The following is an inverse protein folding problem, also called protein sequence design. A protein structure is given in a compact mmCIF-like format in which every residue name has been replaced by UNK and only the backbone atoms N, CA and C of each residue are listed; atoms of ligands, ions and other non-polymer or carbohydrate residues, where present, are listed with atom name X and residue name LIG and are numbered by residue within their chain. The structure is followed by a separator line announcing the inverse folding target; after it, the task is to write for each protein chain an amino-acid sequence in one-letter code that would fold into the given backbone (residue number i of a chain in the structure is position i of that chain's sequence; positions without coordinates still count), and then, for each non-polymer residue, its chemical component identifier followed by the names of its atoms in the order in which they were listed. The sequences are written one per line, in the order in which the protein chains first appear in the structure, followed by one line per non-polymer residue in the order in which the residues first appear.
data_IF_494235164478
#
_entry.id   IF_494235164478
#
_cell.length_a   1.000
_cell.length_b   1.000
_cell.length_c   1.000
_cell.angle_alpha   90.00
_cell.angle_beta   90.00
_cell.angle_gamma   90.00
#
_symmetry.space_group_name_H-M   'P 1'
#
loop_
_entity.id
_entity.type
_entity.pdbx_description
1 polymer ?
#
# COMPACT_ATOMS: atom_id res chain seq x y z
N UNK A 1 -1.18 -11.40 -81.99
CA UNK A 1 -1.33 -10.50 -81.56
C UNK A 1 -2.81 -10.54 -80.97
N UNK A 2 -3.18 -9.96 -79.49
CA UNK A 2 -4.47 -10.00 -78.59
C UNK A 2 -4.37 -10.74 -77.46
N UNK A 3 -3.57 -10.33 -76.30
CA UNK A 3 -3.85 -9.82 -74.94
C UNK A 3 -5.16 -10.42 -74.48
N UNK A 4 -4.48 -10.72 -73.30
CA UNK A 4 -4.95 -11.25 -72.01
C UNK A 4 -6.74 -10.52 -71.35
N UNK A 5 -7.33 -11.34 -70.85
CA UNK A 5 -8.11 -10.60 -69.84
C UNK A 5 -8.44 -11.74 -69.14
N UNK A 6 -7.88 -11.48 -68.07
CA UNK A 6 -8.21 -12.00 -66.64
C UNK A 6 -8.29 -10.61 -65.86
N UNK A 7 -9.57 -11.08 -65.28
CA UNK A 7 -10.27 -9.53 -64.47
C UNK A 7 -9.53 -10.33 -62.89
N UNK A 8 -8.57 -9.39 -62.35
CA UNK A 8 -8.32 -9.49 -61.24
C UNK A 8 -9.02 -8.31 -60.55
N UNK A 9 -10.13 -8.96 -59.37
CA UNK A 9 -10.78 -8.33 -58.59
C UNK A 9 -9.82 -7.62 -57.13
N UNK A 10 -8.73 -6.73 -57.71
CA UNK A 10 -8.23 -5.89 -56.05
C UNK A 10 -9.44 -5.47 -55.27
N UNK A 11 -10.08 -6.06 -54.43
CA UNK A 11 -10.84 -5.56 -53.25
C UNK A 11 -9.85 -5.13 -52.46
N UNK A 12 -9.91 -3.80 -52.73
CA UNK A 12 -9.05 -2.57 -51.31
C UNK A 12 -9.78 -2.77 -50.30
N UNK A 13 -9.57 -3.67 -49.38
CA UNK A 13 -10.01 -3.45 -47.85
C UNK A 13 -9.50 -1.97 -47.09
N UNK A 14 -9.86 -0.74 -47.65
CA UNK A 14 -9.96 0.15 -46.78
C UNK A 14 -10.46 -0.10 -44.94
N UNK A 15 -9.31 -0.94 -44.86
CA UNK A 15 -9.39 -1.04 -43.16
C UNK A 15 -8.96 0.17 -42.59
N UNK A 16 -10.36 1.15 -42.64
CA UNK A 16 -10.51 2.10 -41.56
C UNK A 16 -9.80 1.78 -40.07
N UNK A 17 -8.60 1.87 -39.89
CA UNK A 17 -8.19 1.91 -38.03
C UNK A 17 -9.00 2.87 -37.60
N UNK A 18 -10.02 2.49 -36.70
CA UNK A 18 -10.74 3.20 -35.91
C UNK A 18 -9.48 3.83 -34.95
N UNK A 19 -8.94 4.82 -35.06
CA UNK A 19 -8.31 5.26 -33.64
C UNK A 19 -8.90 5.08 -32.58
N UNK A 20 -9.23 3.49 -32.02
CA UNK A 20 -9.44 3.31 -30.77
C UNK A 20 -8.49 4.75 -29.76
N UNK A 21 -9.37 5.25 -29.14
CA UNK A 21 -8.31 6.39 -28.56
C UNK A 21 -8.20 5.73 -27.36
N UNK A 22 -7.11 5.71 -27.16
CA UNK A 22 -5.98 4.89 -26.54
C UNK A 22 -6.16 6.08 -25.01
N UNK A 23 -5.54 5.66 -23.46
CA UNK A 23 -5.63 6.71 -22.78
C UNK A 23 -4.12 7.49 -23.41
N UNK A 24 -3.99 8.82 -23.24
CA UNK A 24 -2.66 9.66 -23.55
C UNK A 24 -1.86 9.15 -22.29
N UNK A 25 -0.64 9.00 -22.34
CA UNK A 25 0.66 9.16 -21.35
C UNK A 25 0.45 10.28 -20.49
N UNK A 26 0.47 9.68 -19.47
CA UNK A 26 0.08 10.90 -18.32
C UNK A 26 -1.51 10.70 -17.67
N UNK A 27 -2.37 10.20 -18.30
CA UNK A 27 -3.59 10.10 -17.77
C UNK A 27 -3.76 9.25 -16.37
N UNK A 28 -4.03 10.33 -15.74
CA UNK A 28 -4.71 10.15 -14.20
C UNK A 28 -5.93 8.94 -13.91
N UNK A 29 -5.58 7.82 -13.81
CA UNK A 29 -6.68 6.93 -13.19
C UNK A 29 -7.23 6.91 -11.88
N UNK A 30 -8.13 6.45 -12.09
CA UNK A 30 -8.79 6.93 -10.24
C UNK A 30 -10.38 5.51 -10.19
N UNK A 31 -9.78 4.91 -8.72
CA UNK A 31 -11.06 3.96 -8.66
C UNK A 31 -11.78 3.99 -7.23
N UNK A 32 -12.66 3.74 -6.84
CA UNK A 32 -13.48 3.77 -5.86
C UNK A 32 -12.78 2.65 -4.65
N UNK A 33 -12.85 2.55 -3.68
CA UNK A 33 -12.76 1.35 -2.59
C UNK A 33 -13.87 0.30 -3.03
N UNK A 34 -13.76 -0.82 -2.16
CA UNK A 34 -14.84 -1.80 -2.28
C UNK A 34 -16.25 -1.56 -1.76
N UNK A 35 -17.18 -2.11 -2.19
CA UNK A 35 -19.03 -1.16 -2.11
C UNK A 35 -18.85 0.17 -2.94
N UNK A 36 -17.93 0.41 -3.70
CA UNK A 36 -18.05 1.89 -4.63
C UNK A 36 -18.45 3.19 -3.31
N UNK A 37 -17.27 2.74 -2.55
CA UNK A 37 -16.97 3.68 -1.52
C UNK A 37 -15.77 4.71 -1.56
N UNK A 38 -15.74 6.20 -1.65
CA UNK A 38 -15.23 7.00 -2.01
C UNK A 38 -15.12 8.03 -1.00
N UNK A 39 -13.92 8.63 0.22
CA UNK A 39 -14.49 9.39 1.04
C UNK A 39 -14.90 10.59 0.24
N UNK A 40 -15.17 11.51 0.96
CA UNK A 40 -15.87 12.76 0.11
C UNK A 40 -16.75 12.81 -0.89
N UNK A 41 -17.06 11.78 -1.07
CA UNK A 41 -18.71 11.40 -2.46
C UNK A 41 -19.39 11.98 -1.65
N UNK A 42 -20.03 11.61 -0.63
CA UNK A 42 -21.52 11.94 0.33
C UNK A 42 -20.60 13.06 1.12
N UNK A 43 -21.73 13.38 1.95
CA UNK A 43 -22.12 14.62 2.98
C UNK A 43 -21.57 13.53 3.97
N UNK A 44 -21.26 12.15 4.28
CA UNK A 44 -20.94 11.41 5.44
C UNK A 44 -19.66 11.07 4.73
N UNK A 45 -18.62 11.53 6.38
CA UNK A 45 -16.99 11.68 6.07
C UNK A 45 -16.28 10.18 7.26
N UNK A 46 -17.26 9.33 7.01
CA UNK A 46 -16.65 8.36 7.67
C UNK A 46 -15.62 7.70 7.92
N UNK A 47 -14.55 7.56 8.88
CA UNK A 47 -12.92 7.04 8.87
C UNK A 47 -13.33 6.05 9.31
N UNK A 48 -12.67 4.85 9.49
CA UNK A 48 -12.85 3.49 10.26
C UNK A 48 -11.96 3.70 11.89
N UNK A 49 -12.38 3.91 12.28
CA UNK A 49 -11.70 3.70 14.13
C UNK A 49 -10.42 3.05 13.94
N UNK A 50 -10.34 1.76 14.06
CA UNK A 50 -8.84 1.28 14.20
C UNK A 50 -7.73 1.46 12.45
N UNK A 51 -6.79 1.86 13.34
CA UNK A 51 -5.61 2.28 13.10
C UNK A 51 -5.22 0.96 12.12
N UNK A 52 -5.63 -0.49 12.73
CA UNK A 52 -5.74 -1.46 11.67
C UNK A 52 -6.23 -1.62 10.17
N UNK A 53 -7.32 -1.11 10.25
CA UNK A 53 -8.44 -0.83 8.96
C UNK A 53 -7.87 0.30 8.70
N UNK A 54 -7.49 1.49 8.83
CA UNK A 54 -6.68 2.67 8.17
C UNK A 54 -5.74 2.00 7.25
N UNK A 55 -4.69 1.52 7.94
CA UNK A 55 -3.67 1.55 7.41
C UNK A 55 -3.25 -0.53 6.52
N UNK A 56 -4.25 -1.35 7.09
CA UNK A 56 -4.05 -2.83 6.42
C UNK A 56 -5.69 -2.57 5.97
N UNK A 57 -6.32 -2.34 5.99
CA UNK A 57 -8.11 -2.52 5.28
C UNK A 57 -7.75 -1.26 4.02
N UNK A 58 -9.19 -0.72 3.74
CA UNK A 58 -9.66 -0.04 3.24
C UNK A 58 -10.48 1.38 3.52
N UNK A 59 -9.33 1.98 3.78
CA UNK A 59 -9.30 3.72 4.50
C UNK A 59 -11.19 4.60 3.64
N UNK A 60 -11.58 3.48 2.70
CA UNK A 60 -12.54 4.23 1.84
C UNK A 60 -12.36 5.02 1.14
N UNK A 61 -10.97 5.60 0.94
CA UNK A 61 -9.99 6.76 0.40
C UNK A 61 -10.33 6.62 -1.09
N UNK A 62 -10.87 5.33 -2.06
CA UNK A 62 -10.01 5.34 -3.37
C UNK A 62 -8.44 5.32 -2.94
N UNK A 63 -8.07 5.39 -4.62
CA UNK A 63 -7.12 5.37 -5.30
C UNK A 63 -6.68 5.99 -6.84
N UNK A 64 -5.35 5.91 -6.66
CA UNK A 64 -5.05 7.17 -7.95
C UNK A 64 -3.80 6.32 -8.94
N UNK A 65 -3.73 5.89 -9.34
CA UNK A 65 -2.56 5.84 -10.59
C UNK A 65 -2.20 6.60 -11.69
N UNK A 66 -1.34 6.62 -12.18
CA UNK A 66 -0.55 6.89 -13.28
C UNK A 66 -0.52 6.26 -14.70
N UNK A 67 -1.18 6.48 -15.62
CA UNK A 67 -1.14 5.63 -17.10
C UNK A 67 0.48 6.21 -17.41
N UNK A 68 1.31 5.35 -18.29
CA UNK A 68 2.38 5.49 -18.99
C UNK A 68 2.31 5.12 -20.26
N UNK A 69 1.15 4.31 -20.82
CA UNK A 69 1.33 4.12 -22.45
C UNK A 69 1.35 2.19 -22.55
N UNK A 70 1.05 2.07 -23.09
CA UNK A 70 1.25 0.64 -23.41
C UNK A 70 0.26 -0.32 -22.66
N UNK A 71 -0.70 0.55 -22.01
CA UNK A 71 -1.08 -0.41 -21.20
C UNK A 71 -0.52 -0.95 -19.83
N UNK A 72 0.24 0.32 -19.58
CA UNK A 72 1.22 0.49 -17.90
C UNK A 72 0.76 1.29 -17.41
N UNK A 73 0.47 1.25 -16.45
CA UNK A 73 0.62 2.22 -14.91
C UNK A 73 1.89 2.18 -14.07
N UNK A 74 1.82 3.25 -13.41
CA UNK A 74 2.95 3.60 -12.07
C UNK A 74 1.92 4.06 -10.93
N UNK A 75 1.82 3.42 -10.39
CA UNK A 75 1.21 3.81 -8.78
C UNK A 75 1.36 3.74 -7.48
N UNK A 76 1.41 4.00 -6.52
CA UNK A 76 1.99 4.43 -5.23
C UNK A 76 0.99 3.19 -4.70
N UNK A 77 1.05 1.97 -4.01
CA UNK A 77 0.81 0.95 -3.23
C UNK A 77 0.94 0.14 -1.75
N UNK A 78 0.90 -0.32 -1.72
CA UNK A 78 1.47 -0.48 0.39
C UNK A 78 3.05 -1.06 -0.48
N UNK A 79 3.31 -1.76 -1.41
CA UNK A 79 4.53 -2.94 -1.46
C UNK A 79 5.54 -1.54 -2.56
N UNK A 80 5.02 -0.39 -2.31
CA UNK A 80 5.90 0.93 -2.81
C UNK A 80 5.28 1.48 -4.10
N UNK A 81 6.04 2.15 -4.67
CA UNK A 81 5.67 2.69 -5.76
C UNK A 81 6.01 1.52 -7.12
N UNK A 82 5.60 1.49 -7.76
CA UNK A 82 5.52 -0.04 -8.65
C UNK A 82 5.15 0.29 -10.32
N UNK A 83 5.66 0.02 -11.37
CA UNK A 83 5.17 -0.40 -12.42
C UNK A 83 4.79 -1.88 -12.53
N UNK A 84 3.52 -1.56 -13.61
CA UNK A 84 2.65 -2.59 -13.72
C UNK A 84 1.59 -2.26 -14.97
N UNK A 85 1.02 -3.27 -15.34
CA UNK A 85 -0.02 -3.45 -16.50
C UNK A 85 -1.03 -2.99 -15.51
N UNK A 86 -2.00 -2.22 -16.99
CA UNK A 86 -3.19 -1.46 -16.54
C UNK A 86 -4.68 -2.56 -15.74
N UNK A 87 -4.12 -3.65 -16.53
CA UNK A 87 -5.39 -4.86 -15.83
C UNK A 87 -4.74 -5.18 -14.00
N UNK A 88 -3.80 -4.80 -13.55
CA UNK A 88 -3.81 -4.58 -12.31
C UNK A 88 -4.04 -3.36 -11.04
N UNK A 89 -4.47 -2.53 -12.31
CA UNK A 89 -4.58 -1.45 -11.34
C UNK A 89 -5.57 -1.27 -10.30
N UNK A 90 -6.58 -2.13 -10.84
CA UNK A 90 -7.84 -2.80 -9.76
C UNK A 90 -7.21 -4.15 -10.00
N UNK A 91 -6.90 -5.02 -8.34
CA UNK A 91 -7.25 -5.72 -7.98
C UNK A 91 -8.85 -7.09 -8.39
N UNK A 92 -8.58 -8.17 -8.73
CA UNK A 92 -9.83 -9.35 -8.22
C UNK A 92 -10.25 -9.13 -6.98
N UNK A 93 -9.49 -8.53 -5.96
CA UNK A 93 -10.37 -8.89 -4.53
C UNK A 93 -11.16 -7.25 -4.34
N UNK A 94 -10.92 -6.39 -5.21
CA UNK A 94 -11.66 -5.23 -5.28
C UNK A 94 -12.61 -5.03 -6.14
N UNK A 95 -12.56 -5.54 -7.37
CA UNK A 95 -13.75 -5.99 -8.29
C UNK A 95 -14.73 -7.17 -7.43
N UNK A 96 -14.32 -7.87 -7.16
CA UNK A 96 -15.28 -9.02 -6.31
C UNK A 96 -15.76 -8.10 -5.05
N UNK A 97 -15.19 -6.92 -4.07
CA UNK A 97 -15.69 -6.30 -3.01
C UNK A 97 -16.47 -5.33 -3.86
N UNK A 98 -16.21 -5.25 -5.35
CA UNK A 98 -17.77 -4.18 -5.15
C UNK A 98 -16.82 -2.50 -5.87
N UNK A 99 -15.64 -2.55 -6.00
CA UNK A 99 -15.03 -1.54 -6.34
C UNK A 99 -15.04 -0.86 -7.85
N UNK A 100 -15.34 0.20 -7.73
CA UNK A 100 -15.47 0.52 -9.40
C UNK A 100 -14.61 1.28 -9.95
N UNK A 101 -13.69 1.30 -11.17
CA UNK A 101 -13.06 2.43 -11.72
C UNK A 101 -13.95 3.82 -11.82
N UNK A 102 -13.95 4.74 -11.74
CA UNK A 102 -14.08 6.08 -12.17
C UNK A 102 -13.83 6.76 -12.97
N UNK A 103 -13.29 6.44 -13.97
CA UNK A 103 -12.52 6.82 -15.17
C UNK A 103 -10.75 7.41 -15.16
N UNK A 104 -10.53 7.70 -16.36
CA UNK A 104 -9.59 8.79 -16.28
C UNK A 104 -10.01 9.96 -16.25
N UNK A 105 -8.15 10.92 -15.77
CA UNK A 105 -8.34 12.37 -15.96
C UNK A 105 -7.03 12.86 -16.71
N UNK A 106 -6.77 14.27 -17.46
CA UNK A 106 -5.78 14.49 -17.87
C UNK A 106 -5.82 16.15 -17.11
N UNK A 107 -5.00 17.06 -17.66
CA UNK A 107 -4.83 18.22 -17.36
C UNK A 107 -5.92 18.95 -18.30
N UNK A 108 -7.10 20.12 -18.18
CA UNK A 108 -7.75 20.96 -18.86
C UNK A 108 -6.97 21.23 -19.73
N UNK A 109 -5.79 21.44 -20.12
CA UNK A 109 -5.33 21.89 -21.47
C UNK A 109 -4.22 21.23 -22.12
N UNK A 110 -4.75 19.94 -21.89
CA UNK A 110 -3.42 18.54 -22.04
C UNK A 110 -3.40 18.44 -23.77
N UNK A 111 -4.58 19.09 -24.17
CA UNK A 111 -4.59 18.58 -25.87
C UNK A 111 -3.82 20.12 -26.50
N UNK A 112 -3.55 21.33 -25.15
CA UNK A 112 -2.82 22.31 -26.38
C UNK A 112 -1.42 21.73 -26.71
N UNK A 113 -0.56 21.37 -27.64
CA UNK A 113 0.38 20.90 -27.86
C UNK A 113 1.64 22.00 -27.61
N UNK A 114 1.32 23.41 -27.46
CA UNK A 114 2.49 24.23 -27.27
C UNK A 114 2.41 24.11 -25.92
N UNK A 115 1.42 23.78 -24.75
CA UNK A 115 1.73 23.70 -23.61
C UNK A 115 2.22 22.52 -23.24
N UNK A 116 1.76 21.15 -23.68
CA UNK A 116 1.84 20.03 -23.41
C UNK A 116 2.91 19.70 -24.87
N UNK A 117 3.69 19.95 -25.26
CA UNK A 117 4.66 19.01 -26.11
C UNK A 117 4.45 17.65 -25.69
N UNK A 118 5.17 16.80 -26.69
CA UNK A 118 5.11 15.21 -26.32
C UNK A 118 6.04 14.91 -25.56
N UNK A 119 7.54 15.82 -25.45
CA UNK A 119 8.50 15.66 -24.89
C UNK A 119 8.48 16.23 -23.39
N UNK A 120 7.28 17.11 -22.69
CA UNK A 120 7.07 17.43 -21.52
C UNK A 120 6.24 16.27 -21.24
N UNK A 121 5.36 15.58 -21.57
CA UNK A 121 4.72 14.38 -21.08
C UNK A 121 5.46 13.13 -21.20
N UNK A 122 6.45 13.12 -22.28
CA UNK A 122 7.82 11.92 -21.43
C UNK A 122 8.46 12.60 -20.76
N UNK A 123 8.39 13.70 -20.02
CA UNK A 123 9.71 13.83 -19.32
C UNK A 123 8.81 13.66 -17.61
N UNK A 124 7.47 14.00 -17.84
CA UNK A 124 6.53 13.65 -16.93
C UNK A 124 6.87 11.76 -16.68
N UNK A 125 6.53 11.05 -17.65
CA UNK A 125 6.52 10.00 -17.38
C UNK A 125 7.84 9.29 -16.67
N UNK A 126 8.86 9.79 -17.30
CA UNK A 126 10.68 9.97 -17.03
C UNK A 126 10.48 10.34 -15.25
N UNK A 127 10.04 11.18 -14.34
CA UNK A 127 9.98 11.31 -13.15
C UNK A 127 8.78 10.25 -12.49
N UNK A 128 8.02 10.12 -13.00
CA UNK A 128 7.58 8.57 -12.65
C UNK A 128 8.48 7.19 -12.63
N UNK A 129 8.75 7.13 -13.52
CA UNK A 129 9.96 6.17 -13.26
C UNK A 129 10.99 6.22 -12.15
N UNK A 130 11.39 7.25 -12.22
CA UNK A 130 12.35 7.28 -11.04
C UNK A 130 11.72 7.44 -9.98
N UNK A 131 10.21 7.47 -9.94
CA UNK A 131 9.45 7.14 -8.39
C UNK A 131 9.99 5.43 -7.56
N UNK A 132 9.69 4.64 -8.58
CA UNK A 132 9.36 2.99 -8.91
C UNK A 132 10.36 2.70 -7.69
N UNK A 133 10.27 1.61 -7.31
CA UNK A 133 11.05 1.10 -5.79
C UNK A 133 11.00 2.07 -4.23
N UNK A 134 10.18 3.34 -4.57
CA UNK A 134 10.21 4.12 -3.02
C UNK A 134 9.03 3.22 -2.50
N UNK A 135 9.34 3.41 -1.19
CA UNK A 135 8.08 3.15 -0.35
C UNK A 135 6.94 4.17 -0.54
N UNK A 136 5.91 3.45 0.11
CA UNK A 136 4.72 3.94 0.60
C UNK A 136 4.52 4.73 1.73
N UNK A 137 4.03 5.66 1.63
CA UNK A 137 3.87 6.35 2.92
C UNK A 137 2.52 5.85 3.44
N UNK A 138 2.64 5.06 4.62
CA UNK A 138 1.75 4.35 5.32
C UNK A 138 1.41 5.15 6.70
N UNK A 139 1.97 6.24 6.95
CA UNK A 139 1.72 7.19 7.97
C UNK A 139 0.67 8.36 7.46
N UNK A 140 0.75 8.67 6.46
CA UNK A 140 0.17 10.23 5.81
C UNK A 140 0.98 11.57 6.44
N UNK A 141 2.53 11.19 6.74
CA UNK A 141 2.62 12.36 7.25
C UNK A 141 3.72 13.39 6.43
N UNK A 142 3.76 12.57 5.39
CA UNK A 142 4.49 13.45 4.47
C UNK A 142 3.65 13.37 3.17
N UNK A 143 2.66 12.94 2.68
CA UNK A 143 1.97 12.51 1.81
C UNK A 143 2.47 13.09 0.20
N UNK A 144 3.10 14.34 -0.17
CA UNK A 144 3.75 14.40 -1.55
C UNK A 144 5.20 14.46 -1.01
N UNK A 145 5.85 15.68 -2.60
CA UNK A 145 6.84 15.59 -3.24
C UNK A 145 8.06 15.39 -2.67
N UNK A 146 9.04 15.78 -3.26
CA UNK A 146 10.83 15.59 -2.74
C UNK A 146 11.49 16.46 -1.75
N UNK A 147 11.26 15.00 -0.77
CA UNK A 147 12.04 14.82 0.34
C UNK A 147 11.30 14.10 1.60
N UNK A 148 10.08 13.29 0.71
CA UNK A 148 9.07 12.61 1.74
C UNK A 148 9.92 11.12 1.81
N UNK A 149 11.21 10.15 0.32
CA UNK A 149 10.87 9.40 0.35
C UNK A 149 10.24 8.45 0.06
N UNK A 150 8.80 8.49 0.69
CA UNK A 150 7.64 7.59 0.84
C UNK A 150 6.43 8.45 0.20
N UNK A 151 5.73 7.66 -0.80
CA UNK A 151 4.58 8.31 -1.97
C UNK A 151 3.21 7.74 -1.18
N UNK A 152 2.05 8.43 -1.09
CA UNK A 152 1.05 8.22 -1.01
C UNK A 152 0.40 7.63 -2.76
N UNK A 153 -0.55 7.46 -2.83
CA UNK A 153 -0.92 7.27 -4.40
C UNK A 153 -0.97 8.52 -5.03
N UNK A 154 -2.26 9.29 -4.11
CA UNK A 154 -2.44 10.95 -4.85
C UNK A 154 -1.28 11.96 -4.82
N UNK A 155 -0.07 11.81 -3.79
CA UNK A 155 1.02 12.54 -3.97
C UNK A 155 1.97 12.09 -4.85
N UNK A 156 1.93 10.69 -5.10
CA UNK A 156 2.84 10.51 -6.40
C UNK A 156 2.85 11.59 -7.73
N UNK A 157 1.44 11.50 -8.01
CA UNK A 157 0.84 11.93 -9.00
C UNK A 157 0.60 13.45 -8.90
N UNK A 158 0.48 14.07 -7.75
CA UNK A 158 1.13 15.50 -7.36
C UNK A 158 2.35 15.53 -7.51
N UNK A 159 3.24 14.97 -7.34
CA UNK A 159 4.67 14.97 -7.31
C UNK A 159 5.08 15.20 -9.04
N UNK A 160 4.83 14.33 -9.45
CA UNK A 160 5.27 13.96 -10.94
C UNK A 160 4.01 15.10 -11.73
N UNK A 161 3.40 15.87 -11.66
CA UNK A 161 2.65 16.66 -12.46
C UNK A 161 3.75 17.77 -11.88
N UNK A 162 3.57 18.17 -10.51
CA UNK A 162 4.47 19.32 -10.09
C UNK A 162 5.84 19.55 -11.00
N UNK A 163 6.37 18.43 -10.96
CA UNK A 163 8.01 18.46 -11.88
C UNK A 163 7.88 18.60 -13.11
N UNK A 164 6.53 19.31 -13.95
CA UNK A 164 6.65 19.31 -15.09
C UNK A 164 6.13 20.60 -15.21
N UNK A 165 5.84 21.12 -13.96
CA UNK A 165 5.26 22.68 -13.49
C UNK A 165 3.64 22.63 -14.08
N UNK A 166 3.27 21.68 -13.29
CA UNK A 166 1.84 21.78 -13.02
C UNK A 166 0.45 21.57 -12.07
N UNK A 167 -0.10 21.94 -11.52
CA UNK A 167 -0.26 22.13 -10.07
C UNK A 167 -1.62 21.40 -10.34
N UNK A 168 -2.35 20.15 -9.88
CA UNK A 168 -3.22 19.53 -10.37
C UNK A 168 -3.99 19.94 -9.02
N UNK A 169 -4.05 19.68 -7.66
CA UNK A 169 -5.04 20.34 -7.19
C UNK A 169 -4.32 21.23 -6.11
N UNK A 170 -4.56 22.75 -5.83
CA UNK A 170 -4.14 23.99 -4.63
C UNK A 170 -3.67 23.64 -3.69
N UNK A 171 -2.40 23.86 -3.58
CA UNK A 171 -1.92 23.31 -2.13
C UNK A 171 -2.43 24.15 -1.64
N UNK A 172 -3.31 23.68 0.06
CA UNK A 172 -4.37 24.02 0.99
C UNK A 172 -4.21 23.04 2.01
N UNK A 173 -4.96 23.80 3.19
CA UNK A 173 -5.44 23.10 4.60
C UNK A 173 -6.78 23.35 4.53
N UNK A 174 -7.43 22.70 4.65
CA UNK A 174 -9.64 22.83 5.08
C UNK A 174 -9.80 22.37 6.57
N UNK A 175 -10.12 23.19 6.88
CA UNK A 175 -10.25 22.97 8.63
C UNK A 175 -11.81 23.22 8.54
N UNK A 176 -12.90 23.43 7.59
CA UNK A 176 -14.37 23.76 7.96
C UNK A 176 -14.30 25.11 7.21
N UNK A 177 -16.38 25.23 6.87
CA UNK A 177 -16.70 26.49 6.25
C UNK A 177 -16.66 26.12 4.82
N UNK A 178 -17.03 27.40 4.40
CA UNK A 178 -16.92 27.07 2.53
C UNK A 178 -15.40 26.24 2.00
N UNK A 179 -15.95 25.99 0.72
CA UNK A 179 -14.84 24.87 0.25
C UNK A 179 -14.90 23.82 -0.01
N UNK A 180 -15.76 23.29 1.17
CA UNK A 180 -16.15 21.64 1.37
C UNK A 180 -16.57 21.32 2.11
N UNK A 181 -16.58 20.04 2.70
CA UNK A 181 -17.85 19.77 3.89
C UNK A 181 -17.39 19.50 5.34
N UNK A 182 -18.25 19.45 5.56
CA UNK A 182 -17.75 19.10 7.45
C UNK A 182 -18.32 17.93 8.01
N UNK A 183 -18.32 16.67 8.49
CA UNK A 183 -19.48 15.70 9.31
C UNK A 183 -18.39 15.75 10.51
N UNK A 184 -19.64 15.50 11.71
CA UNK A 184 -19.57 14.85 13.33
C UNK A 184 -19.15 13.66 12.82
N UNK A 185 -18.46 13.06 13.46
CA UNK A 185 -18.80 11.46 13.48
C UNK A 185 -18.43 11.07 15.19
N UNK A 186 -19.40 10.11 15.50
CA UNK A 186 -18.96 9.18 16.90
C UNK A 186 -18.69 8.23 16.76
N UNK A 187 -17.12 7.85 16.92
CA UNK A 187 -16.47 6.82 17.66
C UNK A 187 -16.55 5.75 18.73
N UNK A 188 -16.83 4.76 18.35
CA UNK A 188 -17.15 3.83 19.73
C UNK A 188 -16.63 2.76 19.17
N UNK A 189 -15.24 2.07 19.21
CA UNK A 189 -14.25 1.04 19.36
C UNK A 189 -13.27 1.18 20.39
N UNK A 190 -12.47 -0.25 19.88
CA UNK A 190 -11.45 -0.69 20.94
C UNK A 190 -10.28 0.50 21.39
N UNK A 191 -10.16 1.17 20.13
CA UNK A 191 -9.42 2.44 20.14
C UNK A 191 -9.73 3.45 21.49
N UNK A 192 -11.05 3.53 21.70
CA UNK A 192 -11.96 4.98 22.42
C UNK A 192 -12.16 4.06 23.92
N UNK A 193 -11.78 2.66 24.34
CA UNK A 193 -12.11 1.99 25.08
C UNK A 193 -13.38 1.55 24.87
N UNK A 194 -14.42 1.74 24.04
CA UNK A 194 -16.12 1.57 23.98
C UNK A 194 -16.71 2.60 24.20
N UNK A 195 -15.94 3.72 24.33
CA UNK A 195 -16.94 4.81 25.16
C UNK A 195 -16.88 5.92 23.45
N UNK A 196 -18.05 6.27 23.31
CA UNK A 196 -18.55 7.15 22.59
C UNK A 196 -17.86 8.57 22.44
N UNK A 197 -16.79 8.84 21.38
CA UNK A 197 -15.94 9.82 21.16
C UNK A 197 -16.28 10.41 20.30
N UNK A 198 -16.99 11.79 19.88
CA UNK A 198 -17.27 12.63 18.92
C UNK A 198 -16.11 13.41 18.65
N UNK A 199 -16.08 13.08 17.00
CA UNK A 199 -14.99 14.30 16.76
C UNK A 199 -15.54 14.86 14.95
N UNK A 200 -14.52 15.40 14.61
CA UNK A 200 -15.18 16.45 13.64
C UNK A 200 -13.94 15.96 12.27
N UNK A 201 -14.58 15.39 11.34
CA UNK A 201 -13.74 15.22 10.34
C UNK A 201 -14.41 16.15 8.96
N UNK A 202 -12.92 16.68 8.06
CA UNK A 202 -13.69 17.28 6.64
C UNK A 202 -13.01 16.64 5.37
N UNK A 203 -14.19 17.15 4.32
CA UNK A 203 -13.19 16.76 3.39
C UNK A 203 -12.99 18.14 2.35
N UNK A 204 -12.26 18.68 1.62
CA UNK A 204 -11.39 19.94 1.24
C UNK A 204 -11.96 19.69 -0.52
N UNK A 205 -12.71 20.52 -1.05
CA UNK A 205 -13.16 20.27 -2.58
C UNK A 205 -12.27 20.85 -3.38
N UNK A 206 -11.46 22.18 -2.66
CA UNK A 206 -11.12 23.21 -3.44
C UNK A 206 -9.40 23.56 -2.82
N UNK A 207 -8.91 22.73 -2.13
CA UNK A 207 -7.69 22.09 -1.92
C UNK A 207 -7.10 20.86 -1.41
N UNK A 208 -5.85 20.55 -1.05
CA UNK A 208 -5.05 19.60 -1.26
C UNK A 208 -6.00 18.42 -0.08
N UNK A 209 -5.75 19.79 1.03
CA UNK A 209 -5.19 18.86 2.42
C UNK A 209 -6.79 18.57 3.26
N UNK A 210 -7.32 17.78 3.34
CA UNK A 210 -8.69 17.43 4.38
C UNK A 210 -8.31 17.63 6.00
N UNK A 211 -8.67 18.32 7.01
CA UNK A 211 -8.72 18.38 8.12
C UNK A 211 -9.36 17.36 8.58
N UNK A 212 -9.04 16.24 9.70
CA UNK A 212 -9.44 15.65 10.51
C UNK A 212 -9.16 15.40 11.74
N UNK A 213 -9.94 14.93 12.62
CA UNK A 213 -9.84 14.48 13.94
C UNK A 213 -10.45 13.45 14.48
N UNK A 214 -9.64 12.42 14.92
CA UNK A 214 -9.65 11.10 15.16
C UNK A 214 -9.07 10.34 16.18
N UNK A 215 -9.51 9.28 16.54
CA UNK A 215 -8.55 8.20 16.95
C UNK A 215 -6.82 7.92 16.31
N UNK A 216 -7.12 8.05 15.56
CA UNK A 216 -5.80 8.05 14.64
C UNK A 216 -4.88 9.40 14.61
N UNK A 217 -5.23 10.12 14.76
CA UNK A 217 -4.26 11.46 14.56
C UNK A 217 -3.01 11.72 15.03
N UNK A 218 -2.98 10.77 15.97
CA UNK A 218 -1.21 10.33 16.72
C UNK A 218 -0.33 9.78 15.59
N UNK A 219 -1.11 8.90 15.22
CA UNK A 219 -0.27 7.85 14.31
C UNK A 219 -0.28 7.71 12.95
N UNK A 220 -0.85 9.07 12.16
CA UNK A 220 -1.26 9.22 11.10
C UNK A 220 -1.54 10.57 10.47
N UNK A 221 -1.21 11.42 9.31
CA UNK A 221 -1.91 12.34 9.02
C UNK A 221 -0.54 13.50 8.84
N UNK A 222 -0.61 14.43 7.74
CA UNK A 222 0.25 15.37 8.20
C UNK A 222 -0.11 16.20 9.33
N UNK A 223 1.35 16.68 9.81
CA UNK A 223 0.72 17.84 10.71
C UNK A 223 0.98 19.58 10.29
N UNK A 224 0.23 20.12 10.48
CA UNK A 224 -0.20 21.36 9.72
C UNK A 224 -0.45 22.48 11.30
N UNK A 225 -0.02 23.45 11.88
CA UNK A 225 -0.78 24.52 12.87
C UNK A 225 -1.17 23.96 13.45
N UNK A 226 -1.01 22.60 14.18
CA UNK A 226 -1.53 21.83 15.41
C UNK A 226 -2.22 21.08 15.18
N UNK A 227 -2.81 21.01 13.69
CA UNK A 227 -3.90 19.78 13.40
C UNK A 227 -3.21 19.16 12.24
N UNK A 228 -4.01 17.86 12.03
CA UNK A 228 -3.77 16.54 11.50
C UNK A 228 -4.61 16.56 10.02
N UNK A 229 -4.04 16.46 8.66
CA UNK A 229 -4.89 16.54 7.67
C UNK A 229 -4.42 15.15 6.65
N UNK A 230 -5.45 15.13 5.89
CA UNK A 230 -5.43 13.85 4.90
C UNK A 230 -5.79 14.41 3.93
N UNK A 231 -4.06 14.13 2.40
CA UNK A 231 -5.26 14.07 0.71
C UNK A 231 -5.74 13.36 0.18
N UNK A 232 -6.70 13.40 -0.03
CA UNK A 232 -7.67 11.97 -0.54
C UNK A 232 -7.85 11.88 -1.92
N UNK A 233 -7.89 11.05 -2.68
CA UNK A 233 -8.16 11.03 -4.24
C UNK A 233 -9.05 11.37 -4.44
N UNK A 234 -10.61 11.43 -3.56
CA UNK A 234 -11.64 12.17 -4.70
C UNK A 234 -11.00 13.99 -4.84
N UNK A 235 -10.72 14.19 -3.88
CA UNK A 235 -10.05 15.67 -3.67
C UNK A 235 -9.56 15.99 -4.95
N UNK A 236 -8.73 14.90 -5.37
CA UNK A 236 -8.17 15.34 -6.48
C UNK A 236 -8.71 15.03 -7.88
N UNK A 237 -9.67 13.61 -7.83
CA UNK A 237 -10.31 13.59 -8.97
C UNK A 237 -11.30 15.23 -9.42
N UNK A 238 -12.03 15.60 -8.28
CA UNK A 238 -12.79 16.82 -8.58
C UNK A 238 -12.10 18.28 -8.86
N UNK A 239 -10.97 18.10 -9.20
CA UNK A 239 -10.33 19.20 -9.24
C UNK A 239 -11.01 19.74 -10.79
N UNK A 240 -11.30 20.75 -10.98
CA UNK A 240 -11.30 21.40 -12.20
C UNK A 240 -10.10 21.52 -13.30
N UNK A 241 -9.19 21.55 -12.67
CA UNK A 241 -7.55 21.98 -13.31
C UNK A 241 -7.48 20.43 -13.87
N UNK A 242 -8.00 19.20 -14.18
CA UNK A 242 -8.20 18.32 -14.67
C UNK A 242 -9.74 17.79 -15.68
N UNK A 243 -9.39 17.74 -16.53
CA UNK A 243 -10.36 16.97 -17.37
C UNK A 243 -10.72 15.36 -17.90
N UNK A 244 -12.30 15.24 -17.97
CA UNK A 244 -12.17 13.25 -17.79
C UNK A 244 -12.07 13.24 -19.48
N UNK A 245 -11.42 11.86 -19.90
CA UNK A 245 -10.73 11.49 -20.96
C UNK A 245 -11.89 10.34 -21.21
N UNK A 246 -12.34 9.96 -22.25
CA UNK A 246 -12.91 8.58 -23.05
C UNK A 246 -12.45 7.24 -22.44
N UNK A 247 -13.14 6.67 -22.02
CA UNK A 247 -12.94 5.16 -21.47
C UNK A 247 -12.53 4.48 -22.91
N UNK A 248 -10.93 4.17 -22.55
CA UNK A 248 -10.74 2.72 -23.68
C UNK A 248 -10.83 1.76 -23.19
N UNK A 249 -11.80 0.81 -24.66
CA UNK A 249 -11.78 -0.60 -24.69
C UNK A 249 -10.61 -1.19 -24.76
N UNK A 250 -9.85 -0.47 -25.45
CA UNK A 250 -7.93 -0.97 -25.49
C UNK A 250 -7.63 -1.55 -24.61
N UNK A 251 -7.38 -0.61 -23.20
CA UNK A 251 -6.90 -0.84 -22.05
C UNK A 251 -7.58 -1.69 -21.00
N UNK A 252 -7.25 -2.39 -20.99
CA UNK A 252 -8.01 -3.26 -19.47
C UNK A 252 -7.36 -2.76 -18.18
N UNK A 253 -8.45 -2.20 -17.67
CA UNK A 253 -8.30 -1.73 -16.04
C UNK A 253 -8.40 -2.98 -15.01
N UNK A 254 -8.79 -3.83 -15.70
CA UNK A 254 -9.47 -4.53 -14.27
C UNK A 254 -9.02 -6.23 -14.71
N UNK A 255 -8.62 -7.16 -13.83
CA UNK A 255 -8.94 -8.25 -13.78
C UNK A 255 -7.44 -9.33 -14.06
N UNK A 256 -6.42 -8.70 -13.59
CA UNK A 256 -5.07 -9.46 -13.81
C UNK A 256 -5.12 -9.71 -12.62
N UNK A 257 -3.91 -10.83 -12.52
CA UNK A 257 -4.01 -12.52 -12.06
C UNK A 257 -2.69 -11.55 -10.57
N UNK A 258 -2.43 -10.47 -10.66
CA UNK A 258 -1.63 -9.46 -9.77
C UNK A 258 -1.45 -9.55 -8.79
N UNK A 259 -0.56 -10.14 -7.69
CA UNK A 259 -0.16 -10.82 -6.08
C UNK A 259 -1.19 -9.60 -5.76
N UNK A 260 -1.93 -10.16 -5.12
CA UNK A 260 -2.75 -9.02 -4.04
C UNK A 260 -1.61 -8.75 -2.77
N UNK A 261 -1.72 -8.01 -2.48
CA UNK A 261 -0.85 -6.70 -1.69
C UNK A 261 -1.02 -7.23 -0.26
N UNK A 262 -0.21 -8.04 0.09
CA UNK A 262 -0.09 -9.58 0.82
C UNK A 262 0.81 -9.74 1.82
N UNK A 263 1.80 -8.07 1.95
CA UNK A 263 3.06 -8.04 2.79
C UNK A 263 3.07 -8.23 4.68
N UNK A 264 2.39 -8.60 4.54
CA UNK A 264 2.21 -10.07 6.23
C UNK A 264 3.36 -10.50 6.34
N UNK A 265 3.50 -11.11 7.81
CA UNK A 265 4.51 -12.02 8.25
C UNK A 265 4.05 -13.46 7.12
N UNK A 266 3.71 -13.78 6.01
CA UNK A 266 2.76 -15.05 5.53
C UNK A 266 3.37 -16.25 5.75
N UNK A 267 4.48 -17.00 6.52
CA UNK A 267 4.90 -18.15 7.15
C UNK A 267 3.82 -17.82 8.62
N UNK A 268 3.80 -16.95 9.43
CA UNK A 268 3.48 -16.24 10.68
C UNK A 268 1.67 -16.92 10.07
N UNK A 269 1.10 -16.06 9.65
CA UNK A 269 -0.16 -15.98 9.37
C UNK A 269 -0.75 -17.36 8.67
N UNK A 270 0.09 -18.31 8.33
CA UNK A 270 -0.12 -19.13 8.07
C UNK A 270 0.13 -20.46 8.79
N UNK A 271 0.98 -20.06 9.37
CA UNK A 271 1.13 -21.00 10.78
C UNK A 271 0.16 -20.88 11.91
N UNK A 272 -0.54 -19.34 12.28
CA UNK A 272 -1.55 -19.45 13.44
C UNK A 272 -2.95 -18.66 12.83
N UNK A 273 -3.15 -18.98 11.86
CA UNK A 273 -4.44 -18.80 10.81
C UNK A 273 -5.19 -17.82 10.87
N UNK A 274 -4.52 -16.70 11.64
CA UNK A 274 -4.86 -15.24 11.67
C UNK A 274 -3.59 -14.42 11.69
N UNK A 275 -4.25 -13.56 11.08
CA UNK A 275 -3.09 -12.08 10.91
C UNK A 275 -3.39 -11.08 12.31
N UNK A 276 -4.37 -11.93 12.77
CA UNK A 276 -4.63 -10.93 14.29
C UNK A 276 -4.17 -11.77 15.12
N UNK A 277 -3.43 -13.00 15.66
CA UNK A 277 -2.71 -13.81 16.01
C UNK A 277 -1.86 -12.53 16.84
N UNK A 278 -1.88 -12.70 18.21
CA UNK A 278 -0.73 -11.66 19.41
C UNK A 278 0.58 -11.92 19.29
N UNK A 279 1.28 -13.34 18.53
CA UNK A 279 2.05 -13.43 18.21
C UNK A 279 2.87 -13.13 16.83
N UNK A 280 1.52 -12.59 15.45
CA UNK A 280 2.19 -12.23 14.52
C UNK A 280 2.07 -10.68 14.43
N UNK A 281 1.39 -10.19 15.58
CA UNK A 281 1.37 -8.62 16.20
C UNK A 281 2.98 -8.34 16.55
N UNK A 282 3.64 -9.52 17.53
CA UNK A 282 4.69 -9.16 17.70
C UNK A 282 5.77 -8.78 16.81
N UNK A 283 5.54 -10.06 15.46
CA UNK A 283 6.85 -10.21 14.80
C UNK A 283 6.65 -9.11 14.07
N UNK A 284 5.42 -8.47 13.59
CA UNK A 284 5.13 -7.15 13.18
C UNK A 284 5.79 -5.99 13.79
N UNK A 285 6.15 -5.84 15.17
CA UNK A 285 6.37 -4.46 15.67
C UNK A 285 7.59 -4.76 15.23
N UNK A 286 8.60 -5.56 15.89
CA UNK A 286 10.11 -5.88 15.73
C UNK A 286 10.34 -5.43 14.53
N UNK A 287 9.57 -6.07 13.09
CA UNK A 287 9.97 -5.75 11.77
C UNK A 287 9.76 -4.50 11.54
N UNK A 288 8.62 -3.28 11.97
CA UNK A 288 8.33 -1.73 11.65
C UNK A 288 9.35 -1.39 12.54
N UNK A 289 10.12 -2.05 13.57
CA UNK A 289 10.66 -0.95 14.71
C UNK A 289 12.54 -1.21 14.14
N UNK A 290 12.87 -2.25 13.98
CA UNK A 290 14.25 -2.25 13.94
C UNK A 290 15.04 -3.39 12.52
N UNK A 291 14.04 -3.79 11.72
CA UNK A 291 13.91 -4.60 10.50
C UNK A 291 14.12 -3.27 9.54
N UNK A 292 12.75 -2.55 9.64
CA UNK A 292 13.10 -1.52 8.78
C UNK A 292 14.09 -0.39 8.63
N UNK A 293 14.42 0.29 9.31
CA UNK A 293 15.52 0.85 9.89
C UNK A 293 17.14 0.86 9.35
N UNK A 294 16.87 -0.74 9.49
CA UNK A 294 18.32 -0.95 9.17
C UNK A 294 18.76 -1.90 7.57
N UNK A 295 19.79 -1.53 6.87
CA UNK A 295 20.45 -1.97 5.36
C UNK A 295 19.87 -3.22 5.65
N UNK A 296 20.37 -4.53 6.16
CA UNK A 296 20.14 -5.26 6.48
C UNK A 296 18.77 -6.69 7.03
N UNK A 297 18.37 -5.41 7.67
CA UNK A 297 17.14 -5.95 7.50
C UNK A 297 15.97 -5.50 6.58
N UNK A 298 16.40 -4.01 5.99
CA UNK A 298 15.48 -4.32 4.43
C UNK A 298 16.08 -5.56 3.11
N UNK A 299 17.32 -5.56 3.39
CA UNK A 299 17.78 -7.12 2.43
C UNK A 299 16.46 -8.32 3.08
N UNK A 300 16.86 -8.38 4.11
CA UNK A 300 15.84 -9.83 4.62
C UNK A 300 14.26 -9.66 4.52
N UNK A 301 13.74 -8.42 4.71
CA UNK A 301 12.37 -8.10 4.42
C UNK A 301 12.24 -8.73 3.08
N UNK A 302 13.28 -8.25 2.12
CA UNK A 302 12.91 -8.42 0.40
C UNK A 302 12.90 -9.69 0.30
N UNK A 303 14.07 -10.38 0.78
CA UNK A 303 14.65 -11.62 0.58
C UNK A 303 13.29 -12.68 1.16
N UNK A 304 12.94 -12.22 2.11
CA UNK A 304 11.25 -12.94 2.54
C UNK A 304 10.17 -12.90 1.98
N UNK A 305 9.78 -11.57 1.32
CA UNK A 305 8.66 -11.17 0.63
C UNK A 305 8.52 -11.91 -0.69
N UNK A 306 9.79 -12.10 -1.55
CA UNK A 306 10.30 -13.20 -2.51
C UNK A 306 9.82 -14.61 -2.19
N UNK A 307 10.68 -15.07 -1.35
CA UNK A 307 10.30 -16.94 -1.29
C UNK A 307 9.32 -16.97 -0.32
N UNK A 308 8.63 -16.19 0.77
CA UNK A 308 8.00 -17.05 1.56
C UNK A 308 6.83 -16.94 1.36
N UNK A 309 5.87 -16.41 -0.06
CA UNK A 309 4.38 -16.77 0.04
C UNK A 309 4.70 -18.25 -0.56
N UNK A 310 5.26 -18.77 -2.05
CA UNK A 310 5.08 -20.57 -1.71
C UNK A 310 5.12 -21.27 -0.84
N UNK A 311 6.28 -20.79 0.21
CA UNK A 311 6.39 -21.83 1.17
C UNK A 311 5.19 -21.53 2.61
N UNK A 312 4.89 -20.65 2.30
CA UNK A 312 3.33 -19.89 3.23
C UNK A 312 1.97 -20.79 2.63
N UNK A 313 2.30 -21.38 1.34
CA UNK A 313 0.67 -21.89 0.50
C UNK A 313 0.88 -23.58 1.08
N UNK A 314 2.27 -23.77 1.25
CA UNK A 314 2.21 -25.51 1.39
C UNK A 314 2.32 -25.47 2.95
N UNK A 315 2.80 -24.91 4.07
CA UNK A 315 2.13 -24.54 4.94
C UNK A 315 0.86 -24.62 5.37
N UNK A 316 -0.20 -23.64 4.93
CA UNK A 316 -1.16 -23.38 5.32
C UNK A 316 -2.13 -24.62 5.17
N UNK A 317 -1.87 -25.54 3.82
CA UNK A 317 -2.85 -26.63 3.23
C UNK A 317 -2.38 -27.76 4.50
N UNK A 318 -1.51 -28.26 5.32
CA UNK A 318 -1.25 -29.20 6.03
C UNK A 318 -1.49 -28.64 7.52
N UNK A 319 -2.73 -29.35 8.78
CA UNK A 319 -1.98 -29.06 10.10
C UNK A 319 -0.98 -29.30 11.00
N UNK A 320 -0.21 -30.24 10.38
CA UNK A 320 1.19 -31.23 10.61
C UNK A 320 2.08 -29.58 10.46
N UNK A 321 2.41 -29.54 9.43
CA UNK A 321 3.43 -28.43 8.95
C UNK A 321 2.89 -26.70 9.44
N UNK A 322 1.68 -26.63 9.62
CA UNK A 322 1.24 -25.75 11.24
C UNK A 322 1.52 -25.74 11.86
N UNK A 323 1.99 -27.07 12.39
CA UNK A 323 2.17 -27.45 13.66
C UNK A 323 3.80 -27.29 14.21
N UNK A 324 4.54 -27.67 13.06
CA UNK A 324 6.06 -27.54 13.38
C UNK A 324 6.09 -25.80 13.10
N UNK A 325 5.48 -25.50 12.04
CA UNK A 325 5.48 -23.29 11.75
C UNK A 325 5.80 -23.06 13.31
N UNK A 326 4.50 -23.05 14.14
CA UNK A 326 4.40 -22.52 15.20
C UNK A 326 5.33 -22.60 16.16
N UNK A 327 6.00 -24.28 16.59
CA UNK A 327 6.67 -24.89 17.25
C UNK A 327 8.33 -23.82 16.88
N UNK A 328 9.09 -23.53 15.19
CA UNK A 328 9.45 -22.83 14.99
C UNK A 328 9.60 -21.06 15.17
N UNK A 329 8.78 -20.99 14.98
CA UNK A 329 8.37 -19.56 15.32
C UNK A 329 8.44 -18.76 16.97
N UNK A 330 7.88 -19.75 17.62
CA UNK A 330 7.84 -19.47 19.03
C UNK A 330 9.37 -19.08 19.58
N UNK A 331 10.56 -19.37 19.42
CA UNK A 331 11.60 -18.76 20.06
C UNK A 331 12.05 -17.40 19.35
N UNK A 332 11.14 -17.09 17.58
CA UNK A 332 11.81 -15.82 16.99
C UNK A 332 10.84 -15.32 17.39
N UNK A 333 9.49 -15.52 18.30
CA UNK A 333 8.65 -14.43 18.77
C UNK A 333 8.69 -14.23 19.97
N UNK A 334 9.37 -15.04 21.09
CA UNK A 334 9.71 -14.76 22.01
C UNK A 334 11.10 -13.60 22.34
N UNK A 335 12.36 -13.57 21.06
CA UNK A 335 13.27 -12.71 21.21
C UNK A 335 12.66 -11.40 20.22
N UNK A 336 11.82 -11.90 19.35
CA UNK A 336 10.99 -10.56 19.14
C UNK A 336 10.27 -9.60 20.04
N UNK A 337 9.88 -10.39 21.16
CA UNK A 337 9.16 -9.83 22.32
C UNK A 337 10.27 -9.14 23.29
N UNK A 338 11.32 -9.69 23.25
CA UNK A 338 12.26 -9.41 24.46
C UNK A 338 12.25 -8.07 23.90
N UNK A 339 13.16 -8.02 22.76
CA UNK A 339 13.73 -6.75 22.09
C UNK A 339 13.27 -5.54 22.12
N UNK A 340 11.87 -5.99 21.66
CA UNK A 340 10.61 -4.34 21.41
C UNK A 340 10.26 -3.74 22.93
N UNK A 341 10.02 -4.92 24.15
CA UNK A 341 9.67 -4.67 25.42
C UNK A 341 10.97 -3.50 26.01
N UNK A 342 12.10 -4.42 25.71
CA UNK A 342 13.81 -4.17 26.65
C UNK A 342 14.35 -3.33 25.88
N UNK A 343 14.18 -3.45 24.31
CA UNK A 343 15.56 -2.64 24.12
C UNK A 343 16.70 -3.46 23.45
N UNK A 344 17.88 -3.27 23.08
CA UNK A 344 18.37 -4.20 22.68
C UNK A 344 19.75 -4.19 23.43
N UNK A 345 20.02 -3.49 24.21
CA UNK A 345 21.28 -3.96 25.27
C UNK A 345 20.56 -5.06 26.25
N UNK A 346 19.45 -4.56 26.74
CA UNK A 346 19.05 -5.65 27.59
C UNK A 346 18.45 -7.18 27.17
N UNK A 347 18.10 -6.80 25.78
CA UNK A 347 18.04 -8.71 25.31
C UNK A 347 19.17 -9.09 25.28
N UNK A 348 20.69 -8.48 24.97
CA UNK A 348 21.72 -8.98 25.06
C UNK A 348 21.93 -9.81 26.43
N UNK A 349 22.04 -8.68 27.15
CA UNK A 349 22.51 -9.09 28.83
C UNK A 349 21.44 -10.44 29.41
N UNK A 350 19.72 -10.34 28.75
CA UNK A 350 18.87 -11.55 29.32
C UNK A 350 19.03 -13.03 28.25
N UNK A 351 19.76 -12.77 26.97
CA UNK A 351 20.31 -13.60 26.28
C UNK A 351 21.37 -14.59 26.33
N UNK A 352 22.43 -13.59 26.89
CA UNK A 352 23.48 -13.88 27.50
C UNK A 352 23.25 -14.53 29.21
N UNK A 353 22.31 -14.47 29.83
CA UNK A 353 21.71 -15.24 31.24
C UNK A 353 21.37 -16.02 30.91
N UNK A 354 20.67 -16.38 29.96
CA UNK A 354 19.74 -17.42 29.84
C UNK A 354 20.56 -18.27 29.26
N UNK A 355 21.30 -18.37 27.94
CA UNK A 355 22.71 -18.98 27.40
C UNK A 355 23.53 -18.98 28.91
N UNK A 356 24.01 -18.52 29.74
CA UNK A 356 24.75 -19.20 30.86
C UNK A 356 24.27 -19.89 31.41
N UNK A 357 22.52 -19.91 32.10
CA UNK A 357 21.53 -21.21 32.42
C UNK A 357 21.25 -21.90 31.91
N UNK A 358 21.32 -22.23 30.57
CA UNK A 358 21.22 -23.61 29.81
C UNK A 358 22.50 -24.42 29.74
N UNK A 359 23.55 -23.65 29.82
CA UNK A 359 25.13 -24.44 29.79
C UNK A 359 25.40 -24.85 31.53
N UNK A 360 24.84 -24.11 32.62
CA UNK A 360 25.16 -24.32 33.75
C UNK A 360 24.28 -25.85 34.23
N UNK A 361 22.78 -25.65 33.30
CA UNK A 361 21.93 -26.90 33.75
C UNK A 361 22.48 -28.19 32.76
N UNK A 362 23.13 -28.24 31.70
CA UNK A 362 23.73 -28.83 31.08
C UNK A 362 24.67 -29.82 31.84
N UNK A 363 25.63 -28.70 32.29
CA UNK A 363 26.89 -29.33 32.86
C UNK A 363 26.78 -29.61 34.39
N UNK A 364 25.33 -29.21 35.16
CA UNK A 364 25.05 -29.79 36.41
C UNK A 364 24.09 -31.28 35.79
N UNK A 365 23.33 -31.47 34.76
CA UNK A 365 23.05 -32.83 34.64
C UNK A 365 24.19 -33.78 34.18
N UNK A 366 25.36 -33.60 33.59
CA UNK A 366 26.44 -34.09 33.10
C UNK A 366 27.26 -34.70 34.33
N UNK A 367 27.67 -33.72 35.66
CA UNK A 367 27.88 -33.94 36.79
C UNK A 367 27.17 -35.10 37.53
N UNK A 368 25.84 -34.88 37.52
CA UNK A 368 24.92 -35.63 37.79
C UNK A 368 24.52 -37.40 37.60
N UNK A 369 24.78 -37.49 36.20
CA UNK A 369 25.13 -38.52 35.52
C UNK A 369 26.28 -39.08 35.50
N UNK A 370 27.46 -38.64 36.08
CA UNK A 370 28.36 -38.96 36.33
C UNK A 370 28.80 -39.37 37.88
N UNK A 371 27.73 -38.98 38.72
CA UNK A 371 27.72 -39.13 40.32
C UNK A 371 26.84 -40.37 40.09
N UNK A 372 26.20 -40.49 39.57
CA UNK A 372 25.02 -41.85 39.74
C UNK A 372 25.52 -43.07 39.62
N UNK A 373 26.24 -42.95 37.77
CA UNK A 373 27.44 -44.40 37.56
C UNK A 373 28.42 -44.41 38.82
N UNK A 374 28.83 -43.47 39.79
CA UNK A 374 29.90 -43.76 40.54
C UNK A 374 29.37 -44.80 41.77
N UNK A 375 27.79 -44.16 41.75
CA UNK A 375 27.45 -45.26 43.29
C UNK A 375 26.54 -46.36 42.74
N UNK A 376 26.57 -46.81 41.46
CA UNK A 376 26.14 -47.80 40.85
C UNK A 376 27.19 -48.90 40.48
N UNK A 377 28.10 -48.30 40.69
CA UNK A 377 29.66 -49.60 40.63
C UNK A 377 30.32 -49.80 41.79
N UNK A 378 29.52 -49.73 42.78
CA UNK A 378 29.59 -49.49 44.16
C UNK A 378 29.26 -51.16 45.25
N UNK A 379 28.50 -51.51 43.98
CA UNK A 379 27.54 -52.27 44.81
C UNK A 379 27.38 -53.55 44.49
#
# INVERSE_FOLDING_TARGET
MRKSIIALSIAFIFAAAANTSAYEKGAIFYHSSKGDLIYGRTSILELPCSVIKAVFGELKSGHAGLYIGEGKIIHAIRDGVIETTSENFMTKEDLDGGAKFMGAKVPADYSDKAKWPDERKDQMILFAKEQVGKWYDLTFHKQTGAGSGDFTCVGLVEYVYEMVGYDITPLGFYSGGAGGKTYTQTYNCLETGFSDLERVNTFAETMQFSKFSHPLEFFAGLEYEGDKYMFFPYTQYIQATTVPVADDPATPISGGSGSGGGSGCFIATAAYGSVLNPHVGVLRAFRDKYLRVTSGGRAFMRLYAEWSPPVAGFIAESEGLKAVARVLLVPVIAAAYLVSTAGLWQSFVIAGLAFAGFAGAALYFRRRRGSVLQQAGRS
#
